data_IF_426488722339
#
_entry.id   IF_426488722339
#
_cell.length_a   1.000
_cell.length_b   1.000
_cell.length_c   1.000
_cell.angle_alpha   90.00
_cell.angle_beta   90.00
_cell.angle_gamma   90.00
#
_symmetry.space_group_name_H-M   'P 1'
#
loop_
_entity.id
_entity.type
_entity.pdbx_description
1 polymer ?
#
# COMPACT_ATOMS: atom_id res chain seq x y z
N UNK A 1 -12.91 11.19 -42.95
CA UNK A 1 -13.54 9.99 -42.65
C UNK A 1 -14.36 10.12 -41.04
N UNK A 2 -15.49 9.78 -41.93
CA UNK A 2 -16.47 10.37 -40.44
C UNK A 2 -16.56 8.71 -39.23
N UNK A 3 -16.12 9.42 -37.81
CA UNK A 3 -15.90 8.35 -36.80
C UNK A 3 -17.45 7.95 -36.97
N UNK A 4 -17.54 6.09 -36.65
CA UNK A 4 -19.37 6.11 -35.96
C UNK A 4 -19.09 5.18 -34.83
N UNK A 5 -20.28 5.09 -34.29
CA UNK A 5 -20.15 4.61 -33.25
C UNK A 5 -19.29 3.36 -32.78
N UNK A 6 -20.14 2.39 -34.02
CA UNK A 6 -19.47 0.74 -34.33
C UNK A 6 -17.72 0.98 -33.77
N UNK A 7 -17.32 1.76 -34.03
CA UNK A 7 -15.20 1.63 -33.50
C UNK A 7 -15.35 1.92 -32.79
N UNK A 8 -16.01 2.38 -31.39
CA UNK A 8 -15.93 2.32 -29.73
C UNK A 8 -15.90 1.55 -29.56
N UNK A 9 -16.73 -0.04 -29.78
CA UNK A 9 -17.47 -1.06 -29.11
C UNK A 9 -15.48 -1.96 -29.29
N UNK A 10 -15.94 -3.01 -28.27
CA UNK A 10 -14.73 -3.99 -27.89
C UNK A 10 -13.30 -3.53 -27.77
N UNK A 11 -13.15 -2.19 -27.47
CA UNK A 11 -11.58 -1.72 -27.32
C UNK A 11 -10.84 -1.96 -26.11
N UNK A 12 -11.47 -2.08 -25.17
CA UNK A 12 -10.67 -2.60 -23.92
C UNK A 12 -11.40 -3.56 -23.00
N UNK A 13 -10.90 -4.35 -22.56
CA UNK A 13 -11.67 -5.15 -21.51
C UNK A 13 -12.22 -4.56 -20.52
N UNK A 14 -13.60 -4.69 -19.67
CA UNK A 14 -13.91 -3.71 -18.63
C UNK A 14 -14.09 -4.95 -17.49
N UNK A 15 -13.76 -4.84 -16.27
CA UNK A 15 -14.23 -5.67 -15.10
C UNK A 15 -15.77 -4.97 -14.20
N UNK A 16 -16.21 -6.05 -14.12
CA UNK A 16 -17.64 -5.80 -13.78
C UNK A 16 -17.82 -6.79 -12.17
N UNK A 17 -18.51 -6.25 -11.80
CA UNK A 17 -19.01 -7.08 -10.00
C UNK A 17 -20.38 -7.43 -9.95
N UNK A 18 -20.95 -8.98 -10.27
CA UNK A 18 -22.20 -8.45 -10.29
C UNK A 18 -22.29 -9.63 -8.26
N UNK A 19 -23.04 -9.06 -7.79
CA UNK A 19 -23.70 -9.63 -6.35
C UNK A 19 -25.18 -9.66 -6.24
N UNK A 20 -25.08 -10.88 -5.88
CA UNK A 20 -25.96 -11.99 -5.51
C UNK A 20 -26.18 -12.35 -3.70
N UNK A 21 -27.77 -12.52 -3.95
CA UNK A 21 -28.19 -13.05 -2.28
C UNK A 21 -27.58 -14.57 -2.50
N UNK A 22 -27.18 -15.01 -1.52
CA UNK A 22 -26.90 -16.89 -1.13
C UNK A 22 -28.07 -17.60 -0.56
N UNK A 23 -28.90 -18.20 -1.21
CA UNK A 23 -29.93 -18.81 -0.11
C UNK A 23 -29.40 -20.22 0.14
N UNK A 24 -28.93 -20.67 1.48
CA UNK A 24 -28.75 -21.54 2.11
C UNK A 24 -29.92 -22.80 1.72
N UNK A 25 -29.05 -24.44 0.82
CA UNK A 25 -30.24 -25.24 0.44
C UNK A 25 -29.94 -26.43 1.56
N UNK A 26 -30.72 -27.27 2.03
CA UNK A 26 -31.23 -28.04 2.47
C UNK A 26 -30.23 -28.15 4.25
N UNK A 27 -29.40 -29.17 4.63
CA UNK A 27 -29.25 -28.66 5.58
C UNK A 27 -27.41 -27.73 5.40
N UNK A 28 -27.45 -26.85 4.90
CA UNK A 28 -26.03 -26.25 4.86
C UNK A 28 -26.50 -25.14 5.99
N UNK A 29 -27.36 -24.54 6.16
CA UNK A 29 -27.60 -23.60 7.39
C UNK A 29 -27.17 -24.13 8.85
N UNK A 30 -27.62 -25.64 9.16
CA UNK A 30 -27.75 -26.47 10.26
C UNK A 30 -26.31 -26.49 10.33
N UNK A 31 -25.53 -26.54 9.30
CA UNK A 31 -23.92 -27.06 9.37
C UNK A 31 -23.08 -25.89 9.75
N UNK A 32 -23.86 -24.82 9.25
CA UNK A 32 -22.90 -23.61 9.44
C UNK A 32 -23.04 -22.92 10.76
N UNK A 33 -24.19 -23.24 11.58
CA UNK A 33 -24.69 -23.11 12.81
C UNK A 33 -23.68 -23.71 14.03
N UNK A 34 -23.97 -25.04 13.94
CA UNK A 34 -23.21 -26.49 14.43
C UNK A 34 -21.56 -26.00 14.48
N UNK A 35 -21.26 -25.28 12.98
CA UNK A 35 -19.63 -25.02 13.03
C UNK A 35 -19.10 -23.61 13.50
N UNK A 36 -20.13 -22.80 14.02
CA UNK A 36 -19.90 -21.93 14.82
C UNK A 36 -19.08 -20.43 13.50
N UNK A 37 -19.37 -20.59 12.28
CA UNK A 37 -18.30 -20.05 11.07
C UNK A 37 -18.46 -18.51 10.97
N UNK A 38 -19.80 -18.13 11.76
CA UNK A 38 -20.29 -16.70 11.50
C UNK A 38 -20.04 -15.94 12.72
N UNK A 39 -19.78 -16.69 13.94
CA UNK A 39 -18.93 -16.14 15.01
C UNK A 39 -18.01 -15.78 15.20
N UNK A 40 -17.14 -17.15 14.39
CA UNK A 40 -15.57 -17.10 14.27
C UNK A 40 -15.18 -15.81 13.20
N UNK A 41 -15.81 -15.64 12.19
CA UNK A 41 -15.86 -14.60 11.16
C UNK A 41 -15.80 -13.34 11.77
N UNK A 42 -17.43 -13.13 12.84
CA UNK A 42 -17.63 -11.58 13.41
C UNK A 42 -15.80 -11.20 14.00
N UNK A 43 -15.67 -12.40 14.99
CA UNK A 43 -14.65 -12.42 15.95
C UNK A 43 -13.48 -11.75 15.12
N UNK A 44 -13.03 -12.58 13.57
CA UNK A 44 -11.91 -11.68 12.73
C UNK A 44 -12.00 -10.85 12.51
N UNK A 45 -13.23 -10.44 11.82
CA UNK A 45 -13.18 -8.86 11.34
C UNK A 45 -13.10 -8.13 12.45
N UNK A 46 -13.86 -8.05 13.78
CA UNK A 46 -12.88 -7.49 14.70
C UNK A 46 -11.33 -7.23 15.23
N UNK A 47 -10.82 -8.40 15.09
CA UNK A 47 -9.56 -8.98 15.51
C UNK A 47 -9.06 -8.19 14.23
N UNK A 48 -9.21 -8.45 12.90
CA UNK A 48 -8.37 -7.76 11.89
C UNK A 48 -8.28 -6.10 12.13
N UNK A 49 -9.49 -5.47 12.72
CA UNK A 49 -9.43 -4.03 12.50
C UNK A 49 -8.02 -3.31 13.62
N UNK A 50 -8.18 -4.35 14.73
CA UNK A 50 -7.11 -4.04 15.49
C UNK A 50 -6.14 -4.23 15.11
N UNK A 51 -5.65 -5.38 14.40
CA UNK A 51 -4.21 -5.50 13.80
C UNK A 51 -4.39 -4.62 12.63
N UNK A 52 -4.63 -4.18 11.82
CA UNK A 52 -4.35 -2.85 11.05
C UNK A 52 -4.10 -2.25 11.76
N UNK A 53 -4.95 -1.52 12.76
CA UNK A 53 -4.17 -0.46 13.45
C UNK A 53 -2.58 -0.39 13.92
N UNK A 54 -3.10 -1.86 14.38
CA UNK A 54 -0.75 -1.43 15.04
C UNK A 54 -0.21 -2.17 13.71
N UNK A 55 -0.37 -2.45 12.52
CA UNK A 55 0.50 -2.56 11.02
C UNK A 55 0.41 -0.83 11.34
N UNK A 56 -0.45 -0.56 11.02
CA UNK A 56 -0.45 1.65 10.49
C UNK A 56 0.29 2.10 11.36
N UNK A 57 0.53 2.13 12.95
CA UNK A 57 1.59 2.41 13.73
C UNK A 57 2.96 1.96 13.27
N UNK A 58 2.68 0.72 13.61
CA UNK A 58 4.44 0.77 12.59
C UNK A 58 4.61 1.34 11.53
N UNK A 59 4.16 1.41 10.50
CA UNK A 59 4.22 1.98 8.90
C UNK A 59 4.43 3.33 9.31
N UNK A 60 3.92 3.77 10.08
CA UNK A 60 3.58 5.31 10.65
C UNK A 60 5.17 5.61 10.94
N UNK A 61 5.62 4.79 12.25
CA UNK A 61 6.81 5.09 12.85
C UNK A 61 8.08 4.50 11.56
N UNK A 62 8.07 3.58 10.99
CA UNK A 62 8.89 3.20 9.72
C UNK A 62 9.17 3.94 8.68
N UNK A 63 8.26 5.09 8.45
CA UNK A 63 7.68 6.01 7.39
C UNK A 63 8.65 7.31 7.57
N UNK A 64 8.66 7.89 9.21
CA UNK A 64 9.42 8.91 10.13
C UNK A 64 10.58 8.67 10.06
N UNK A 65 10.69 7.67 10.65
CA UNK A 65 12.35 7.17 11.14
C UNK A 65 13.07 7.07 9.61
N UNK A 66 12.58 6.49 8.70
CA UNK A 66 13.33 5.93 7.43
C UNK A 66 13.66 8.11 6.62
N UNK A 67 12.41 8.63 7.16
CA UNK A 67 12.27 10.25 6.26
C UNK A 67 13.13 11.32 7.28
N UNK A 68 13.31 10.90 8.18
CA UNK A 68 14.44 11.80 8.99
C UNK A 68 15.62 11.41 8.78
N UNK A 69 16.21 10.03 8.09
CA UNK A 69 17.77 10.24 7.71
C UNK A 69 17.22 10.08 5.92
N UNK A 70 16.62 10.63 5.23
CA UNK A 70 16.68 10.95 4.14
C UNK A 70 17.91 12.50 4.45
N UNK A 71 18.61 12.13 2.92
CA UNK A 71 19.63 13.43 3.25
C UNK A 71 19.77 13.68 1.84
N UNK A 72 19.18 14.92 1.24
CA UNK A 72 19.04 15.49 0.04
C UNK A 72 20.08 16.61 -0.22
N UNK A 73 21.33 16.46 0.30
CA UNK A 73 22.08 17.69 0.08
C UNK A 73 23.00 17.29 -1.25
N UNK A 74 23.34 15.92 -1.29
CA UNK A 74 23.96 15.67 -2.69
C UNK A 74 23.28 15.89 -4.13
N UNK A 75 21.68 15.85 -4.01
CA UNK A 75 20.76 15.91 -4.92
C UNK A 75 20.35 17.74 -5.09
N UNK A 76 20.90 18.79 -4.23
CA UNK A 76 20.65 20.15 -4.40
C UNK A 76 20.37 20.26 -6.03
N UNK A 77 21.42 19.88 -6.83
CA UNK A 77 21.25 20.64 -7.80
C UNK A 77 20.04 19.82 -8.91
N UNK A 78 19.65 19.04 -8.57
CA UNK A 78 18.11 17.88 -9.32
C UNK A 78 17.36 18.87 -8.68
N UNK A 79 17.15 19.18 -7.81
CA UNK A 79 16.14 20.02 -6.99
C UNK A 79 15.74 21.36 -7.49
N UNK A 80 16.59 21.87 -7.79
CA UNK A 80 17.24 23.47 -8.55
C UNK A 80 16.42 23.20 -9.94
N UNK A 81 17.00 22.55 -10.96
CA UNK A 81 16.69 22.05 -11.95
C UNK A 81 15.26 21.57 -12.55
N UNK A 82 14.39 20.56 -11.03
CA UNK A 82 13.01 20.69 -11.36
C UNK A 82 12.49 21.54 -10.60
N UNK A 83 12.49 22.66 -9.91
CA UNK A 83 12.03 24.08 -9.82
C UNK A 83 11.74 24.81 -10.73
N UNK A 84 12.91 24.83 -11.65
CA UNK A 84 13.19 25.66 -12.80
C UNK A 84 12.55 25.23 -13.36
N UNK A 85 12.13 23.72 -13.82
CA UNK A 85 11.82 23.19 -15.33
C UNK A 85 9.53 23.68 -14.29
N UNK A 86 9.67 23.37 -13.52
CA UNK A 86 8.15 23.54 -12.92
C UNK A 86 7.99 24.86 -12.77
N UNK A 87 8.49 25.80 -12.90
CA UNK A 87 7.87 27.18 -13.10
C UNK A 87 7.87 28.00 -13.70
N UNK A 88 8.40 27.62 -14.84
CA UNK A 88 8.45 27.51 -16.59
C UNK A 88 7.18 27.54 -16.89
N UNK A 89 6.90 28.92 -17.18
CA UNK A 89 5.63 28.77 -18.35
C UNK A 89 5.18 28.02 -19.34
N UNK A 90 5.86 28.49 -20.57
CA UNK A 90 6.01 27.40 -21.24
C UNK A 90 6.70 26.62 -21.80
N UNK A 91 5.93 24.93 -21.60
CA UNK A 91 6.79 24.10 -22.09
C UNK A 91 6.83 23.34 -22.95
N UNK A 92 7.24 22.97 -23.69
CA UNK A 92 7.78 21.90 -24.69
C UNK A 92 7.59 20.60 -24.50
N UNK A 93 7.45 19.66 -25.53
CA UNK A 93 7.44 18.61 -25.55
C UNK A 93 8.46 17.65 -24.54
N UNK A 94 9.09 18.27 -24.76
CA UNK A 94 11.20 18.06 -24.31
C UNK A 94 11.54 18.62 -22.98
N UNK A 95 10.97 19.24 -22.44
CA UNK A 95 10.57 19.62 -21.29
C UNK A 95 9.51 19.61 -20.10
N UNK A 96 8.32 18.53 -20.83
CA UNK A 96 7.79 17.40 -19.87
C UNK A 96 8.56 16.49 -19.76
N UNK A 97 9.03 15.89 -20.82
CA UNK A 97 9.81 14.45 -20.73
C UNK A 97 11.11 14.61 -19.91
N UNK A 98 11.60 15.94 -19.83
CA UNK A 98 12.77 16.21 -19.07
C UNK A 98 12.40 15.93 -17.36
N UNK A 99 11.38 17.15 -17.00
CA UNK A 99 10.33 17.36 -15.56
C UNK A 99 10.15 15.79 -15.23
N UNK A 100 9.20 14.70 -16.02
CA UNK A 100 9.08 13.54 -16.13
C UNK A 100 10.01 12.30 -15.23
N UNK A 101 11.21 12.54 -16.38
CA UNK A 101 12.69 11.85 -15.70
C UNK A 101 13.06 12.27 -14.20
N UNK A 102 13.12 13.46 -14.19
CA UNK A 102 13.55 14.66 -12.92
C UNK A 102 12.65 13.79 -11.63
N UNK A 103 11.40 14.03 -11.74
CA UNK A 103 10.22 13.31 -11.00
C UNK A 103 10.44 11.74 -10.79
N UNK A 104 11.00 10.85 -11.85
CA UNK A 104 11.06 9.39 -11.56
C UNK A 104 12.30 9.76 -10.76
N UNK A 105 13.33 9.97 -10.84
CA UNK A 105 14.69 10.01 -9.92
C UNK A 105 14.75 10.74 -8.27
N UNK A 106 13.87 11.73 -8.25
CA UNK A 106 13.38 12.51 -6.96
C UNK A 106 12.79 11.07 -6.52
N UNK A 107 11.66 10.81 -6.71
CA UNK A 107 10.83 9.21 -6.17
C UNK A 107 11.80 8.10 -5.83
N UNK A 108 12.89 7.86 -6.79
CA UNK A 108 13.90 6.59 -6.73
C UNK A 108 14.60 6.86 -5.07
N UNK A 109 14.78 8.47 -5.06
CA UNK A 109 15.74 8.32 -3.56
C UNK A 109 14.86 8.42 -2.51
N UNK A 110 13.55 8.41 -2.47
CA UNK A 110 13.23 8.44 -1.13
C UNK A 110 12.31 7.10 -1.28
N UNK A 111 12.26 6.57 -1.98
CA UNK A 111 12.16 4.63 -2.24
C UNK A 111 12.72 4.17 -2.01
N UNK A 112 14.24 4.82 -2.29
CA UNK A 112 15.27 3.84 -1.58
C UNK A 112 15.91 4.20 -0.34
N UNK A 113 15.34 5.40 0.33
CA UNK A 113 15.07 5.24 1.93
C UNK A 113 14.66 4.93 2.48
N UNK A 114 13.28 4.61 1.59
CA UNK A 114 11.96 3.55 2.47
C UNK A 114 12.03 2.28 2.30
N UNK A 115 13.04 2.03 1.76
CA UNK A 115 13.69 0.38 1.13
C UNK A 115 15.02 -0.13 1.59
N UNK A 116 15.52 1.18 2.72
CA UNK A 116 16.90 0.92 3.43
C UNK A 116 17.87 0.48 2.34
N UNK A 117 18.15 0.75 1.22
CA UNK A 117 19.39 0.51 0.50
C UNK A 117 20.05 1.32 0.29
N UNK A 118 19.87 2.59 1.28
CA UNK A 118 21.22 3.32 1.82
C UNK A 118 22.07 2.22 2.18
N UNK A 119 24.01 2.85 2.74
CA UNK A 119 24.66 1.73 2.90
C UNK A 119 24.79 0.98 4.01
N UNK A 120 23.42 1.13 4.92
CA UNK A 120 23.17 0.30 6.39
C UNK A 120 22.42 -0.99 5.72
N UNK A 121 22.65 -2.10 5.85
CA UNK A 121 22.19 -3.21 6.26
C UNK A 121 21.17 -3.56 6.84
N UNK A 122 20.20 -2.93 7.24
CA UNK A 122 19.04 -3.16 8.03
C UNK A 122 17.73 -3.57 7.47
N UNK A 123 17.28 -3.28 6.30
CA UNK A 123 15.93 -2.81 5.65
C UNK A 123 15.16 -4.59 5.39
N UNK A 124 15.98 -5.23 5.10
CA UNK A 124 15.75 -6.59 4.36
C UNK A 124 15.22 -7.28 5.75
N UNK A 125 15.67 -7.28 6.80
CA UNK A 125 15.28 -8.73 7.86
C UNK A 125 13.95 -7.75 8.96
N UNK A 126 13.73 -6.12 8.76
CA UNK A 126 12.37 -5.71 9.20
C UNK A 126 10.80 -5.89 8.89
N UNK A 127 10.88 -6.49 7.51
CA UNK A 127 9.45 -6.92 7.15
C UNK A 127 8.81 -8.09 7.44
N UNK A 128 9.67 -8.86 7.21
CA UNK A 128 9.26 -10.88 7.57
C UNK A 128 9.82 -10.77 9.05
N UNK A 129 10.40 -10.27 9.75
CA UNK A 129 10.53 -9.93 11.47
C UNK A 129 9.62 -9.65 12.31
N UNK A 130 9.47 -8.20 11.70
CA UNK A 130 8.31 -7.54 12.48
C UNK A 130 6.85 -8.13 12.64
N UNK A 131 6.31 -8.38 11.00
CA UNK A 131 5.29 -9.40 11.19
C UNK A 131 5.33 -10.40 11.94
N UNK A 132 6.18 -11.74 12.09
CA UNK A 132 6.19 -12.07 13.18
C UNK A 132 6.31 -12.11 14.59
N UNK A 133 6.94 -10.67 15.03
CA UNK A 133 7.07 -10.30 16.40
C UNK A 133 5.94 -8.90 16.83
N UNK A 134 5.53 -8.54 15.89
CA UNK A 134 4.23 -7.88 16.57
C UNK A 134 2.85 -8.37 16.51
N UNK A 135 2.88 -9.76 15.31
CA UNK A 135 1.89 -10.81 16.37
C UNK A 135 2.10 -11.75 17.70
N UNK A 136 3.03 -12.13 17.46
CA UNK A 136 4.11 -12.83 18.74
C UNK A 136 3.71 -12.19 19.86
N UNK A 137 4.32 -10.74 20.02
CA UNK A 137 4.22 -10.24 21.45
C UNK A 137 2.67 -9.21 21.73
N UNK A 138 2.09 -9.58 21.00
CA UNK A 138 0.44 -9.09 21.27
C UNK A 138 -0.06 -10.32 21.69
N UNK A 139 0.16 -11.39 20.89
CA UNK A 139 -0.60 -13.16 21.53
C UNK A 139 -0.34 -12.93 23.05
N UNK A 140 1.07 -12.95 23.53
CA UNK A 140 1.32 -12.54 24.95
C UNK A 140 0.71 -11.67 25.91
N UNK A 141 -0.13 -10.50 25.28
CA UNK A 141 -0.72 -9.65 25.60
C UNK A 141 -2.13 -9.93 25.73
N UNK A 142 -2.55 -10.11 24.63
CA UNK A 142 -4.45 -10.95 24.65
C UNK A 142 -4.27 -11.64 26.09
N UNK A 143 -3.40 -13.06 26.23
CA UNK A 143 -3.62 -14.34 26.82
C UNK A 143 -3.76 -13.44 28.57
N UNK A 144 -2.50 -12.08 28.62
CA UNK A 144 -3.13 -11.96 30.37
C UNK A 144 -4.21 -10.79 30.82
N UNK A 145 -5.25 -10.84 29.40
CA UNK A 145 -6.62 -9.87 29.37
C UNK A 145 -7.93 -10.78 29.75
N UNK A 146 -7.91 -12.25 29.68
CA UNK A 146 -8.64 -12.93 29.38
C UNK A 146 -8.29 -14.07 31.38
N UNK A 147 -7.93 -13.85 32.03
CA UNK A 147 -8.08 -14.34 33.30
C UNK A 147 -8.59 -12.89 34.33
#
# INVERSE_FOLDING_TARGET
MTIKYQDFINLYPLQKTLRFELRPVGKTLENIKIAEILEHDEDLAAKYKIVKNIIDRFHRKHIDEALSLANFKDNISLLTQYKELYVKKDKDEKDKKQLSEIEKDLRKLIVNVLQGKTNHSQSKKIKKHVMKYCLKRNFSTMKNSFH
#
